data_IF_230055433591
#
_entry.id   IF_230055433591
#
_cell.length_a   1.000
_cell.length_b   1.000
_cell.length_c   1.000
_cell.angle_alpha   90.00
_cell.angle_beta   90.00
_cell.angle_gamma   90.00
#
_symmetry.space_group_name_H-M   'P 1'
#
loop_
_entity.id
_entity.type
_entity.pdbx_description
1 polymer ?
#
# COMPACT_ATOMS: atom_id res chain seq x y z
N UNK A 1 -5.28 -8.90 18.41
CA UNK A 1 -5.68 -7.42 18.19
C UNK A 1 -4.35 -6.57 17.92
N UNK A 2 -3.59 -7.13 17.69
CA UNK A 2 -2.06 -6.78 17.26
C UNK A 2 -1.65 -7.12 16.00
N UNK A 3 -2.17 -6.15 14.64
CA UNK A 3 -1.15 -6.67 13.60
C UNK A 3 -0.12 -5.94 13.54
N UNK A 4 1.33 -6.91 13.52
CA UNK A 4 2.27 -6.46 13.41
C UNK A 4 2.45 -5.28 12.58
N UNK A 5 3.41 -4.57 12.97
CA UNK A 5 3.86 -3.14 12.21
C UNK A 5 4.02 -4.04 10.46
N UNK A 6 4.74 -4.66 10.43
CA UNK A 6 5.05 -5.47 8.80
C UNK A 6 3.25 -5.22 8.14
N UNK A 7 2.92 -6.09 8.68
CA UNK A 7 1.26 -6.54 8.88
C UNK A 7 0.27 -5.27 8.28
N UNK A 8 0.69 -4.25 8.95
CA UNK A 8 -0.13 -3.32 8.37
C UNK A 8 0.54 -2.59 7.31
N UNK A 9 1.85 -2.55 7.05
CA UNK A 9 2.70 -1.98 5.75
C UNK A 9 2.37 -2.90 4.59
N UNK A 10 2.15 -3.77 4.64
CA UNK A 10 1.71 -4.96 3.55
C UNK A 10 0.29 -4.67 3.18
N UNK A 11 -0.65 -4.49 4.23
CA UNK A 11 -2.17 -4.29 4.04
C UNK A 11 -2.01 -2.64 3.02
N UNK A 12 -1.38 -1.53 3.65
CA UNK A 12 -1.38 -0.42 3.46
C UNK A 12 -0.85 -0.40 1.80
N UNK A 13 0.82 -1.23 1.45
CA UNK A 13 0.62 -1.32 -0.07
C UNK A 13 -0.41 -1.89 -1.49
N UNK A 14 -1.25 -3.03 -0.75
CA UNK A 14 -2.38 -3.45 -1.46
C UNK A 14 -3.35 -2.74 -1.58
N UNK A 15 -3.67 -1.81 -0.45
CA UNK A 15 -4.67 -0.71 -0.53
C UNK A 15 -4.76 0.46 -1.47
N UNK A 16 -3.02 1.21 -1.71
CA UNK A 16 -2.75 1.89 -2.22
C UNK A 16 -2.60 1.23 -4.02
N UNK A 17 -2.40 0.43 -4.03
CA UNK A 17 -2.24 0.22 -5.20
C UNK A 17 -3.54 -0.27 -5.71
N UNK A 18 -4.46 -0.44 -5.15
CA UNK A 18 -5.53 -0.35 -5.51
C UNK A 18 -6.68 1.06 -6.02
N UNK A 19 -5.68 2.06 -5.48
CA UNK A 19 -6.02 3.50 -5.32
C UNK A 19 -7.24 4.18 -4.53
N UNK A 20 -6.75 3.50 -3.43
CA UNK A 20 -7.86 3.64 -2.26
C UNK A 20 -6.76 5.49 -1.10
N UNK A 21 -7.60 6.05 -1.51
CA UNK A 21 -6.90 7.34 0.02
C UNK A 21 -6.69 6.71 1.07
N UNK A 22 -5.52 7.46 1.93
CA UNK A 22 -5.31 7.34 3.05
C UNK A 22 -5.85 7.05 3.83
N UNK A 23 -7.24 7.97 4.18
CA UNK A 23 -8.27 8.15 4.94
C UNK A 23 -9.11 6.74 4.75
N UNK A 24 -9.36 6.24 3.66
CA UNK A 24 -10.36 4.98 3.28
C UNK A 24 -9.26 3.89 3.66
N UNK A 25 -7.70 3.94 3.20
CA UNK A 25 -7.14 2.95 4.07
C UNK A 25 -6.96 2.47 5.51
N UNK A 26 -6.57 3.67 6.63
CA UNK A 26 -6.76 4.20 7.85
C UNK A 26 -8.06 2.99 8.14
N UNK A 27 -9.14 3.68 7.95
CA UNK A 27 -10.82 3.11 8.27
C UNK A 27 -10.55 1.53 8.41
N UNK A 28 -10.29 0.93 7.11
CA UNK A 28 -10.35 -0.47 6.43
C UNK A 28 -9.23 -1.17 7.50
N UNK A 29 -8.15 -0.24 8.23
CA UNK A 29 -6.76 -1.07 8.96
C UNK A 29 -7.67 -0.93 10.49
N UNK A 30 -8.56 0.12 10.45
CA UNK A 30 -9.11 0.12 11.85
C UNK A 30 -8.37 1.00 12.83
N UNK A 31 -7.14 1.73 12.18
CA UNK A 31 -6.02 2.62 12.60
C UNK A 31 -6.61 4.44 12.43
N UNK A 32 -5.78 5.10 13.29
CA UNK A 32 -5.82 6.45 13.73
C UNK A 32 -4.86 6.72 11.83
N UNK A 33 -5.20 8.13 11.40
CA UNK A 33 -4.03 8.21 10.35
C UNK A 33 -2.98 8.61 10.92
N UNK A 34 -2.91 9.36 12.06
CA UNK A 34 -1.78 9.26 12.84
C UNK A 34 -0.59 8.20 13.00
N UNK A 35 -1.30 7.21 13.16
CA UNK A 35 -0.67 5.59 13.29
C UNK A 35 -0.11 5.05 11.75
N UNK A 36 -1.40 5.64 10.70
CA UNK A 36 -0.61 4.95 9.17
C UNK A 36 0.38 5.88 9.12
N UNK A 37 0.48 7.42 8.86
CA UNK A 37 1.38 8.13 8.53
C UNK A 37 2.57 7.74 8.42
N UNK A 38 3.47 7.43 9.65
CA UNK A 38 4.87 6.93 9.87
C UNK A 38 4.62 5.53 8.77
N UNK A 39 3.79 4.29 8.92
CA UNK A 39 3.76 3.52 7.91
C UNK A 39 4.23 4.00 6.56
N UNK A 40 3.17 4.74 5.94
CA UNK A 40 3.24 5.43 4.98
C UNK A 40 4.83 5.99 4.54
N UNK A 41 5.31 7.06 5.38
CA UNK A 41 6.79 7.19 5.03
C UNK A 41 7.63 6.18 5.01
N UNK A 42 7.56 4.88 5.97
CA UNK A 42 8.62 4.53 5.81
C UNK A 42 8.49 3.06 4.22
N UNK A 43 7.34 3.55 3.82
CA UNK A 43 6.90 2.14 2.98
C UNK A 43 7.44 3.40 1.38
N UNK A 44 7.11 4.39 1.14
CA UNK A 44 7.86 5.52 0.71
C UNK A 44 9.20 5.50 0.21
N UNK A 45 9.63 5.48 1.87
CA UNK A 45 11.19 5.57 1.67
C UNK A 45 11.90 4.51 1.38
N UNK A 46 11.45 3.08 1.44
CA UNK A 46 11.84 1.67 0.71
C UNK A 46 11.67 1.64 -0.51
N UNK A 47 10.62 2.35 -1.35
CA UNK A 47 10.24 1.81 -2.95
C UNK A 47 11.23 3.25 -3.39
N UNK A 48 11.63 4.53 -2.84
CA UNK A 48 12.31 5.77 -3.17
C UNK A 48 11.38 6.66 -3.48
N UNK A 49 10.17 6.52 -3.39
CA UNK A 49 9.00 7.14 -3.72
C UNK A 49 9.24 8.87 -3.03
N UNK A 50 8.81 9.49 -3.86
CA UNK A 50 9.00 11.24 -3.65
C UNK A 50 7.60 12.17 -3.17
N UNK A 51 6.40 11.28 -3.98
CA UNK A 51 5.14 11.65 -3.07
C UNK A 51 3.92 10.51 -3.24
N UNK A 52 3.34 10.84 -3.14
CA UNK A 52 2.07 9.92 -3.00
C UNK A 52 1.68 9.33 -4.58
N UNK A 53 1.62 10.54 -5.38
CA UNK A 53 1.27 10.14 -6.42
C UNK A 53 2.00 9.17 -7.20
N UNK A 54 3.83 9.06 -7.49
CA UNK A 54 4.75 8.58 -7.06
C UNK A 54 4.43 7.52 -6.42
N UNK A 55 4.45 7.30 -5.06
CA UNK A 55 4.54 6.52 -4.74
C UNK A 55 2.98 5.03 -5.54
N UNK A 56 1.91 5.71 -5.74
CA UNK A 56 1.02 4.90 -6.34
C UNK A 56 0.94 4.19 -7.42
N UNK A 57 2.42 5.27 -8.37
CA UNK A 57 2.52 5.03 -9.65
C UNK A 57 3.41 3.96 -9.59
N UNK A 58 4.72 3.74 -8.66
CA UNK A 58 5.89 2.92 -8.73
C UNK A 58 5.21 1.45 -7.99
N UNK A 59 4.21 1.65 -7.22
CA UNK A 59 3.64 0.47 -6.75
C UNK A 59 2.47 -0.43 -7.81
N UNK A 60 2.08 0.34 -8.09
CA UNK A 60 0.90 0.12 -9.31
C UNK A 60 1.95 -0.99 -10.37
N UNK A 61 3.61 0.17 -10.75
CA UNK A 61 4.55 -0.81 -11.69
C UNK A 61 4.86 -1.89 -11.11
N UNK A 62 5.42 -2.01 -9.55
CA UNK A 62 5.74 -2.82 -8.66
C UNK A 62 4.55 -4.38 -8.63
N UNK A 63 3.01 -3.64 -8.90
CA UNK A 63 2.00 -4.95 -8.44
C UNK A 63 1.80 -4.73 -9.68
N UNK A 64 2.19 -4.26 -11.63
CA UNK A 64 1.99 -4.48 -12.48
C UNK A 64 2.89 -6.23 -13.23
N UNK A 65 4.24 -5.66 -12.21
CA UNK A 65 5.27 -6.57 -12.33
C UNK A 65 4.75 -8.37 -11.27
N UNK A 66 3.66 -8.38 -10.96
CA UNK A 66 2.79 -9.28 -9.90
C UNK A 66 1.39 -9.55 -10.63
N UNK A 67 0.50 -9.11 -11.08
CA UNK A 67 -0.64 -8.86 -12.04
C UNK A 67 -0.22 -9.78 -13.28
N UNK A 68 1.04 -9.94 -13.72
CA UNK A 68 1.48 -10.49 -14.64
C UNK A 68 1.28 -12.00 -14.30
N UNK A 69 1.16 -12.48 -13.40
CA UNK A 69 0.94 -13.54 -12.80
C UNK A 69 -1.03 -13.83 -12.17
N UNK A 70 -1.95 -13.35 -12.29
CA UNK A 70 -3.08 -13.31 -11.55
C UNK A 70 -4.11 -13.09 -12.79
N UNK A 71 -3.69 -12.70 -13.85
CA UNK A 71 -4.78 -12.47 -15.09
C UNK A 71 -4.70 -13.76 -16.05
N UNK A 72 -3.83 -14.08 -15.74
CA UNK A 72 -3.34 -16.00 -16.56
C UNK A 72 -4.42 -16.97 -15.48
N UNK A 73 -5.00 -16.63 -14.52
CA UNK A 73 -5.77 -18.02 -13.51
C UNK A 73 -7.33 -17.49 -14.03
N UNK A 74 -8.01 -17.07 -14.52
CA UNK A 74 -9.18 -16.98 -14.99
C UNK A 74 -9.81 -17.36 -16.79
N UNK A 75 -8.80 -17.88 -17.29
CA UNK A 75 -9.47 -18.78 -18.35
C UNK A 75 -8.72 -20.36 -18.80
#
# INVERSE_FOLDING_TARGET
MLRSSEEIKTAIVKLLSQGYDDKVVAKRLGISLRTFQPHLADIMRRIGARNRLHAGYLLRDLDISHEKAVEQQER
#
